data_IF_205576886521
#
_entry.id   IF_205576886521
#
_cell.length_a   1.000
_cell.length_b   1.000
_cell.length_c   1.000
_cell.angle_alpha   90.00
_cell.angle_beta   90.00
_cell.angle_gamma   90.00
#
_symmetry.space_group_name_H-M   'P 1'
#
loop_
_entity.id
_entity.type
_entity.pdbx_description
1 polymer ?
#
# COMPACT_ATOMS: atom_id res chain seq x y z
N UNK A 1 -27.41 -10.77 4.35
CA UNK A 1 -27.71 -9.82 4.86
C UNK A 1 -27.42 -9.63 6.43
N UNK A 2 -26.60 -10.61 6.87
CA UNK A 2 -26.00 -11.01 8.39
C UNK A 2 -25.53 -10.04 9.22
N UNK A 3 -25.12 -8.15 8.65
CA UNK A 3 -24.62 -7.33 8.98
C UNK A 3 -25.39 -6.22 9.23
N UNK A 4 -26.57 -6.46 8.17
CA UNK A 4 -26.53 -5.25 8.03
C UNK A 4 -27.25 -4.09 8.61
N UNK A 5 -28.41 -4.72 9.70
CA UNK A 5 -29.05 -3.96 11.34
C UNK A 5 -27.37 -3.66 12.45
N UNK A 6 -26.67 -4.64 12.02
CA UNK A 6 -25.42 -4.44 12.86
C UNK A 6 -24.54 -2.79 12.64
N UNK A 7 -24.49 -2.58 11.22
CA UNK A 7 -24.11 -1.32 10.65
C UNK A 7 -25.27 -0.05 10.79
N UNK A 8 -26.52 0.04 11.53
CA UNK A 8 -27.67 1.06 11.68
C UNK A 8 -27.23 1.47 12.71
N UNK A 9 -27.29 2.66 13.28
CA UNK A 9 -27.10 3.22 14.52
C UNK A 9 -28.64 3.96 14.78
N UNK A 10 -29.69 4.00 15.84
CA UNK A 10 -30.50 4.76 16.31
C UNK A 10 -30.11 6.37 15.89
N UNK A 11 -30.89 6.69 15.11
CA UNK A 11 -30.98 8.24 14.83
C UNK A 11 -31.22 8.11 13.37
N UNK A 12 -32.29 9.21 12.67
CA UNK A 12 -33.06 9.27 12.10
C UNK A 12 -33.23 11.08 11.64
N UNK A 13 -32.94 11.76 10.65
CA UNK A 13 -33.07 12.93 10.24
C UNK A 13 -33.86 13.38 9.38
N UNK A 14 -35.11 13.55 9.22
CA UNK A 14 -35.88 13.99 7.55
C UNK A 14 -35.17 15.33 7.41
N UNK A 15 -34.80 15.00 5.84
CA UNK A 15 -34.61 16.90 5.43
C UNK A 15 -35.77 17.25 4.96
N UNK A 16 -35.87 18.40 5.77
CA UNK A 16 -37.20 19.58 4.61
C UNK A 16 -37.23 19.25 4.06
N UNK A 17 -38.79 19.37 3.10
CA UNK A 17 -38.97 19.70 1.90
C UNK A 17 -38.55 18.70 0.61
N UNK A 18 -38.35 17.80 1.21
CA UNK A 18 -37.18 16.25 0.07
C UNK A 18 -38.22 14.67 0.77
N UNK A 19 -38.10 13.99 0.19
CA UNK A 19 -38.34 12.41 0.47
C UNK A 19 -36.88 11.74 1.50
N UNK A 20 -35.86 12.74 1.59
CA UNK A 20 -34.69 11.78 2.12
C UNK A 20 -34.44 12.38 3.33
N UNK A 21 -34.10 11.06 4.05
CA UNK A 21 -33.82 10.53 4.80
C UNK A 21 -32.37 10.40 4.92
N UNK A 22 -31.82 10.90 6.43
CA UNK A 22 -30.66 10.32 7.16
C UNK A 22 -30.46 9.58 7.93
N UNK A 23 -30.05 8.17 7.48
CA UNK A 23 -29.88 7.16 8.73
C UNK A 23 -28.50 7.00 9.32
N UNK A 24 -28.24 6.70 10.50
CA UNK A 24 -26.92 6.82 11.72
C UNK A 24 -26.88 5.11 11.35
N UNK A 25 -25.46 5.67 10.90
CA UNK A 25 -25.14 3.99 10.75
C UNK A 25 -23.35 4.36 11.52
N UNK A 26 -22.74 2.98 11.71
CA UNK A 26 -21.18 2.58 11.49
C UNK A 26 -20.40 3.54 11.17
N UNK A 27 -20.34 4.28 9.85
CA UNK A 27 -19.84 4.36 9.21
C UNK A 27 -19.98 6.07 8.49
N UNK A 28 -21.20 6.31 9.67
CA UNK A 28 -21.57 7.73 9.46
C UNK A 28 -22.82 8.09 8.70
N UNK A 29 -23.47 9.08 8.50
CA UNK A 29 -25.17 8.81 7.62
C UNK A 29 -25.29 8.39 6.06
N UNK A 30 -25.84 7.64 6.26
CA UNK A 30 -26.67 6.83 5.11
C UNK A 30 -27.89 7.96 4.64
N UNK A 31 -27.80 8.43 3.32
CA UNK A 31 -29.01 9.22 2.73
C UNK A 31 -29.33 7.82 1.57
N UNK A 32 -30.85 7.94 2.07
CA UNK A 32 -31.99 7.46 1.36
C UNK A 32 -33.10 7.87 1.01
N UNK A 33 -33.80 7.48 0.12
CA UNK A 33 -35.32 8.19 -0.38
C UNK A 33 -35.31 8.17 -1.95
N UNK A 34 -36.27 8.80 -2.25
CA UNK A 34 -36.26 9.04 -3.84
C UNK A 34 -36.00 9.83 -4.58
N UNK A 35 -35.30 9.95 -5.11
CA UNK A 35 -34.77 11.67 -6.01
C UNK A 35 -36.36 11.00 -7.14
N UNK A 36 -37.01 12.58 -6.92
CA UNK A 36 -38.14 12.71 -8.42
C UNK A 36 -37.05 13.19 -9.68
N UNK A 37 -36.33 11.84 -9.91
CA UNK A 37 -35.36 12.63 -11.34
C UNK A 37 -36.12 12.67 -12.03
N UNK A 38 -36.27 14.30 -12.67
CA UNK A 38 -36.99 14.25 -14.37
C UNK A 38 -36.42 13.31 -15.06
N UNK A 39 -37.15 12.41 -15.83
CA UNK A 39 -36.67 11.04 -16.87
C UNK A 39 -35.17 11.56 -17.55
N UNK A 40 -34.20 12.14 -17.24
CA UNK A 40 -32.61 12.16 -17.81
C UNK A 40 -32.40 10.35 -17.54
N UNK A 41 -32.80 10.20 -19.04
CA UNK A 41 -32.49 8.79 -19.33
C UNK A 41 -31.21 8.52 -19.96
N UNK A 42 -30.28 9.08 -19.22
CA UNK A 42 -28.92 9.36 -19.81
C UNK A 42 -28.13 8.94 -18.89
N UNK A 43 -27.82 7.22 -18.83
CA UNK A 43 -27.23 6.22 -18.07
C UNK A 43 -25.75 6.79 -18.98
N UNK A 44 -25.01 7.14 -18.27
CA UNK A 44 -23.60 7.84 -18.18
C UNK A 44 -22.89 6.28 -17.90
N UNK A 45 -22.26 5.83 -18.65
CA UNK A 45 -21.58 4.43 -18.43
C UNK A 45 -20.14 4.77 -19.28
N UNK A 46 -19.32 4.93 -18.09
CA UNK A 46 -17.75 5.15 -18.32
C UNK A 46 -17.34 4.21 -19.06
N UNK A 47 -17.73 3.29 -20.23
CA UNK A 47 -17.16 2.31 -20.86
C UNK A 47 -16.25 2.72 -21.93
N UNK A 48 -14.37 2.08 -21.27
CA UNK A 48 -13.47 2.03 -22.31
C UNK A 48 -13.58 1.17 -23.38
N UNK A 49 -13.80 1.64 -24.21
CA UNK A 49 -13.62 0.99 -25.62
C UNK A 49 -12.53 0.75 -26.14
N UNK A 50 -11.56 1.80 -25.82
CA UNK A 50 -10.39 1.90 -26.75
C UNK A 50 -9.32 2.15 -25.22
N UNK A 51 -8.39 1.23 -24.72
CA UNK A 51 -7.64 0.82 -23.75
C UNK A 51 -6.10 1.63 -24.25
N UNK A 52 -5.86 1.49 -25.58
CA UNK A 52 -4.52 1.48 -25.91
C UNK A 52 -3.70 2.34 -25.56
N UNK A 53 -4.55 3.74 -24.83
CA UNK A 53 -3.29 4.79 -24.49
C UNK A 53 -2.81 3.94 -22.92
N UNK A 54 -3.61 3.72 -22.01
CA UNK A 54 -3.38 2.99 -20.55
C UNK A 54 -2.11 2.05 -21.13
N UNK A 55 -2.54 0.97 -21.99
CA UNK A 55 -1.93 0.12 -21.98
C UNK A 55 -0.45 0.77 -22.53
N UNK A 56 -0.33 1.77 -23.30
CA UNK A 56 1.14 2.03 -23.59
C UNK A 56 1.56 2.37 -22.30
N UNK A 57 0.61 3.24 -21.19
CA UNK A 57 1.29 3.78 -20.22
C UNK A 57 2.01 3.21 -19.55
N UNK A 58 0.73 1.87 -19.18
CA UNK A 58 1.63 0.91 -18.00
C UNK A 58 2.77 0.06 -18.65
N UNK A 59 2.99 0.01 -19.67
CA UNK A 59 4.32 -0.57 -20.21
C UNK A 59 5.05 0.32 -20.42
N UNK A 60 5.33 1.71 -20.43
CA UNK A 60 6.27 2.75 -20.38
C UNK A 60 6.81 2.75 -18.62
N UNK A 61 5.80 2.70 -17.95
CA UNK A 61 6.01 2.64 -16.22
C UNK A 61 6.55 1.35 -16.18
N UNK A 62 6.40 0.56 -16.29
CA UNK A 62 7.19 -1.10 -16.19
C UNK A 62 8.73 -1.00 -17.00
N UNK A 63 8.78 -0.04 -17.97
CA UNK A 63 10.19 -0.10 -18.49
C UNK A 63 10.94 0.29 -17.66
N UNK A 64 10.57 1.38 -17.17
CA UNK A 64 11.19 2.35 -16.13
C UNK A 64 11.64 1.74 -14.82
N UNK A 65 10.60 1.13 -14.61
CA UNK A 65 10.56 0.46 -12.95
C UNK A 65 11.74 -1.06 -13.10
N UNK A 66 11.33 -1.50 -14.05
CA UNK A 66 12.41 -3.36 -14.22
C UNK A 66 13.73 -2.36 -14.42
N UNK A 67 14.36 -2.98 -13.36
CA UNK A 67 15.79 -2.71 -13.86
C UNK A 67 15.57 -4.30 -14.90
N UNK A 68 16.25 -4.05 -15.95
CA UNK A 68 16.78 -5.44 -16.84
C UNK A 68 17.36 -6.26 -15.98
N UNK A 69 16.75 -7.74 -16.10
CA UNK A 69 17.05 -8.25 -15.52
C UNK A 69 18.62 -8.35 -15.11
N UNK A 70 19.18 -8.80 -13.73
CA UNK A 70 20.53 -9.11 -13.44
C UNK A 70 21.71 -9.82 -14.35
N UNK A 71 20.71 -10.92 -15.36
CA UNK A 71 21.55 -11.79 -16.40
C UNK A 71 21.49 -10.73 -17.41
N UNK A 72 21.23 -9.76 -17.89
CA UNK A 72 21.53 -9.02 -19.17
C UNK A 72 22.76 -8.01 -19.04
N UNK A 73 23.23 -7.65 -17.93
CA UNK A 73 23.98 -6.58 -17.35
C UNK A 73 25.11 -7.18 -17.31
N UNK A 74 26.16 -6.90 -17.57
CA UNK A 74 27.59 -7.63 -17.10
C UNK A 74 27.62 -6.77 -16.14
N UNK A 75 27.76 -7.92 -14.85
CA UNK A 75 28.43 -7.28 -13.39
C UNK A 75 29.25 -7.16 -13.46
N UNK A 76 29.43 -5.57 -13.09
CA UNK A 76 30.97 -5.26 -13.05
C UNK A 76 31.68 -5.71 -11.86
N UNK A 77 33.14 -5.56 -11.82
CA UNK A 77 33.87 -5.74 -10.77
C UNK A 77 33.02 -5.33 -9.37
N UNK A 78 32.96 -4.26 -9.29
CA UNK A 78 32.49 -2.31 -8.56
C UNK A 78 31.18 -3.21 -8.35
N UNK A 79 30.44 -3.72 -9.08
CA UNK A 79 29.02 -4.15 -8.37
C UNK A 79 29.18 -5.83 -7.73
N UNK A 80 30.04 -6.48 -8.25
CA UNK A 80 30.37 -7.70 -7.37
C UNK A 80 31.03 -8.03 -6.10
N UNK A 81 31.86 -6.69 -6.02
CA UNK A 81 32.27 -6.23 -4.51
C UNK A 81 31.13 -5.91 -3.78
N UNK A 82 30.15 -4.51 -4.14
CA UNK A 82 29.15 -4.30 -3.72
C UNK A 82 27.94 -5.31 -3.16
N UNK A 83 28.15 -6.23 -4.13
CA UNK A 83 26.86 -7.07 -3.60
C UNK A 83 27.64 -8.09 -2.76
N UNK A 84 28.47 -8.72 -2.85
CA UNK A 84 29.10 -9.34 -1.69
C UNK A 84 29.55 -8.66 -0.21
N UNK A 85 29.88 -7.43 -0.61
CA UNK A 85 29.87 -7.16 0.94
C UNK A 85 28.28 -6.51 1.56
N UNK A 86 27.45 -6.63 0.89
CA UNK A 86 26.09 -6.32 1.27
C UNK A 86 25.46 -7.44 2.06
N UNK A 87 25.77 -8.86 0.85
CA UNK A 87 25.90 -9.79 1.64
C UNK A 87 26.43 -10.38 3.08
N UNK A 88 27.45 -10.11 2.77
CA UNK A 88 28.16 -10.11 4.10
C UNK A 88 27.59 -9.45 5.55
N UNK A 89 27.54 -8.12 5.18
CA UNK A 89 27.43 -7.04 6.43
C UNK A 89 25.94 -7.11 6.95
N UNK A 90 24.57 -6.95 5.81
CA UNK A 90 23.33 -6.66 6.24
C UNK A 90 22.58 -8.38 5.86
N UNK A 91 22.73 -9.19 6.36
CA UNK A 91 21.73 -10.27 6.07
C UNK A 91 20.58 -10.35 6.58
N UNK A 92 19.84 -10.70 6.00
CA UNK A 92 18.14 -10.43 6.66
C UNK A 92 17.62 -12.40 7.91
N UNK A 93 17.27 -11.54 9.20
CA UNK A 93 16.35 -12.32 10.05
C UNK A 93 15.75 -13.25 9.15
N UNK A 94 15.12 -14.13 9.78
CA UNK A 94 14.09 -15.03 9.62
C UNK A 94 12.48 -14.37 9.00
N UNK A 95 12.05 -13.37 10.20
CA UNK A 95 11.38 -12.51 10.24
C UNK A 95 11.09 -11.55 8.82
N UNK A 96 12.20 -11.36 8.19
CA UNK A 96 12.57 -10.40 7.12
C UNK A 96 13.03 -8.86 7.70
N UNK A 97 13.51 -8.96 8.67
CA UNK A 97 14.22 -7.85 9.27
C UNK A 97 15.91 -7.78 8.97
N UNK A 98 16.40 -6.63 8.69
CA UNK A 98 17.83 -6.10 8.41
C UNK A 98 18.63 -6.23 9.81
N UNK A 99 19.69 -7.29 9.15
CA UNK A 99 20.60 -7.53 10.68
C UNK A 99 21.90 -6.13 10.21
N UNK A 100 22.35 -4.82 10.86
CA UNK A 100 22.83 -4.42 10.38
C UNK A 100 24.25 -4.57 11.40
N UNK A 101 25.70 -5.15 10.73
CA UNK A 101 27.12 -4.97 11.99
C UNK A 101 27.06 -3.07 12.08
N UNK A 102 27.28 -3.12 13.63
CA UNK A 102 27.79 -1.63 13.40
C UNK A 102 29.28 -2.48 14.55
N UNK A 103 30.72 -1.67 13.54
CA UNK A 103 31.41 -1.57 13.49
C UNK A 103 32.23 -0.83 15.03
N UNK A 104 33.02 -1.76 15.72
CA UNK A 104 33.54 -0.89 16.65
C UNK A 104 34.47 -0.36 16.22
N UNK A 105 34.62 1.17 16.98
CA UNK A 105 35.86 2.27 16.68
C UNK A 105 36.85 1.80 17.49
N UNK A 106 36.76 1.04 18.23
CA UNK A 106 38.43 0.32 19.11
C UNK A 106 38.26 -1.16 18.94
N UNK A 107 39.25 -2.07 19.20
CA UNK A 107 39.33 -3.52 19.51
C UNK A 107 38.70 -3.66 20.54
N UNK A 108 37.37 -4.36 20.36
CA UNK A 108 36.31 -5.25 21.36
C UNK A 108 36.72 -5.82 22.62
N UNK A 109 38.19 -6.60 22.88
CA UNK A 109 39.24 -6.25 24.20
C UNK A 109 39.46 -5.41 24.75
N UNK A 110 39.48 -3.83 24.39
CA UNK A 110 39.20 -2.84 25.26
C UNK A 110 38.49 -2.48 26.26
N UNK A 111 37.14 -3.50 25.93
CA UNK A 111 35.73 -3.23 26.53
C UNK A 111 36.00 -4.61 27.91
N UNK A 112 36.29 -3.78 29.54
CA UNK A 112 37.06 -4.42 30.46
C UNK A 112 35.55 -5.09 30.62
N UNK A 113 36.11 -6.24 31.93
CA UNK A 113 34.42 -7.25 32.02
C UNK A 113 33.48 -6.58 32.58
N UNK A 114 32.36 -6.41 31.61
CA UNK A 114 30.98 -6.01 32.19
C UNK A 114 30.65 -7.01 33.09
N UNK A 115 29.27 -6.78 33.82
CA UNK A 115 28.61 -7.32 35.07
C UNK A 115 28.15 -8.70 33.93
N UNK A 116 28.25 -10.13 34.63
CA UNK A 116 27.55 -11.43 34.01
C UNK A 116 25.67 -10.66 34.39
N UNK A 117 24.71 -10.50 33.52
CA UNK A 117 23.64 -10.99 34.06
C UNK A 117 22.81 -12.54 34.07
N UNK A 118 22.72 -12.68 36.11
CA UNK A 118 22.14 -13.64 36.05
C UNK A 118 20.82 -13.89 35.77
#
# INVERSE_FOLDING_TARGET
AEYFYELLKPGQISLHDTNFRLQNSVFGYIVSGSLLAKEETEIHCGLITDNSELEKTLKEFWKIENIERESEISVTKEEEICEEHFLKNYPRTETGKFMVKMPFKEDPTCLGESRKKG
#
